data_IF_694295001588
#
_entry.id   IF_694295001588
#
_cell.length_a   1.000
_cell.length_b   1.000
_cell.length_c   1.000
_cell.angle_alpha   90.00
_cell.angle_beta   90.00
_cell.angle_gamma   90.00
#
_symmetry.space_group_name_H-M   'P 1'
#
loop_
_entity.id
_entity.type
_entity.pdbx_description
1 polymer ?
#
# COMPACT_ATOMS: atom_id res chain seq x y z
N UNK A 1 27.96 23.01 8.06
CA UNK A 1 27.60 21.75 8.22
C UNK A 1 27.61 20.41 7.22
N UNK A 2 27.54 19.32 7.14
CA UNK A 2 28.42 18.50 5.89
C UNK A 2 27.26 18.42 5.23
N UNK A 3 25.75 18.06 5.33
CA UNK A 3 25.10 18.32 3.80
C UNK A 3 25.49 19.87 2.89
N UNK A 4 25.39 20.47 3.75
CA UNK A 4 25.36 22.43 3.01
C UNK A 4 27.07 22.93 2.33
N UNK A 5 28.59 21.85 2.81
CA UNK A 5 29.34 21.39 2.11
C UNK A 5 29.14 20.81 0.85
N UNK A 6 28.92 19.92 1.07
CA UNK A 6 28.39 18.71 0.01
C UNK A 6 27.55 19.33 -1.29
N UNK A 7 25.94 19.75 -0.71
CA UNK A 7 25.84 20.74 -1.56
C UNK A 7 26.54 21.93 -2.48
N UNK A 8 27.52 22.85 -1.60
CA UNK A 8 28.18 23.66 -2.05
C UNK A 8 29.01 23.10 -3.31
N UNK A 9 30.03 21.71 -2.43
CA UNK A 9 30.65 21.59 -4.04
C UNK A 9 30.14 20.65 -5.11
N UNK A 10 28.69 20.42 -5.32
CA UNK A 10 28.23 19.94 -6.33
C UNK A 10 27.75 21.19 -6.84
N UNK A 11 27.31 22.36 -6.48
CA UNK A 11 27.20 23.73 -6.81
C UNK A 11 28.29 23.88 -7.85
N UNK A 12 29.45 23.91 -7.29
CA UNK A 12 30.71 24.12 -8.02
C UNK A 12 30.91 23.38 -9.29
N UNK A 13 30.37 22.11 -9.47
CA UNK A 13 30.64 21.32 -10.75
C UNK A 13 29.21 21.24 -11.64
N UNK A 14 28.46 22.35 -11.28
CA UNK A 14 27.17 22.22 -11.94
C UNK A 14 26.49 21.38 -11.64
N UNK A 15 26.29 20.53 -10.82
CA UNK A 15 25.17 19.41 -10.14
C UNK A 15 24.28 19.93 -9.18
N UNK A 16 23.18 19.04 -9.19
CA UNK A 16 22.56 18.53 -8.49
C UNK A 16 22.37 18.09 -7.41
N UNK A 17 21.61 17.76 -6.22
CA UNK A 17 21.20 16.67 -5.26
C UNK A 17 20.02 16.24 -5.33
N UNK A 18 19.47 15.11 -5.36
CA UNK A 18 18.18 14.85 -5.06
C UNK A 18 18.27 13.82 -3.42
N UNK A 19 17.83 14.01 -2.62
CA UNK A 19 17.32 13.47 -1.65
C UNK A 19 16.18 12.84 -1.36
N UNK A 20 15.90 11.33 -1.05
CA UNK A 20 14.67 10.56 -1.44
C UNK A 20 15.04 9.98 0.45
N UNK A 21 13.90 9.77 0.95
CA UNK A 21 13.24 9.62 2.13
C UNK A 21 11.91 8.52 2.08
N UNK A 22 12.46 7.74 2.78
CA UNK A 22 11.46 6.59 2.51
C UNK A 22 10.96 6.12 4.04
N UNK A 23 9.44 5.71 3.85
CA UNK A 23 8.67 5.23 5.30
C UNK A 23 9.18 6.83 6.13
N UNK A 24 8.85 7.79 5.65
CA UNK A 24 8.77 9.35 6.45
C UNK A 24 7.50 9.13 7.95
N UNK A 25 7.90 9.45 9.05
CA UNK A 25 7.48 9.82 10.26
C UNK A 25 7.63 11.10 10.54
N UNK A 26 6.86 12.06 12.02
CA UNK A 26 7.10 13.00 11.68
C UNK A 26 8.13 13.00 13.37
N UNK A 27 9.12 12.62 13.18
CA UNK A 27 10.51 12.51 13.90
C UNK A 27 11.21 13.88 14.24
N UNK A 28 11.56 14.26 16.00
CA UNK A 28 12.59 15.43 15.82
C UNK A 28 13.97 15.23 14.63
N UNK A 29 14.24 14.20 14.10
CA UNK A 29 15.52 14.10 12.86
C UNK A 29 15.08 15.03 12.07
N UNK A 30 13.47 14.23 11.18
CA UNK A 30 12.85 14.70 10.00
C UNK A 30 13.02 15.69 10.78
N UNK A 31 12.65 16.59 11.52
CA UNK A 31 12.06 18.39 11.84
C UNK A 31 13.57 18.97 11.40
N UNK A 32 14.34 18.50 11.70
CA UNK A 32 15.65 19.18 11.70
C UNK A 32 16.29 19.01 10.35
N UNK A 33 16.21 18.21 9.67
CA UNK A 33 16.78 17.90 8.62
C UNK A 33 15.82 18.57 7.80
N UNK A 34 14.39 19.11 7.92
CA UNK A 34 13.40 19.66 6.79
C UNK A 34 13.92 21.15 6.96
N UNK A 35 14.48 21.67 8.70
CA UNK A 35 15.11 23.06 8.69
C UNK A 35 15.87 23.26 7.73
N UNK A 36 17.16 22.81 7.92
CA UNK A 36 18.39 22.41 7.04
C UNK A 36 17.97 22.22 5.77
N UNK A 37 17.10 21.39 5.05
CA UNK A 37 16.95 21.84 3.52
C UNK A 37 16.04 23.26 3.55
N UNK A 38 15.39 23.60 3.83
CA UNK A 38 14.97 24.99 3.86
C UNK A 38 15.66 25.83 3.67
N UNK A 39 16.80 26.50 4.21
CA UNK A 39 18.12 26.97 4.24
C UNK A 39 18.73 26.94 3.05
N UNK A 40 19.03 25.69 2.55
CA UNK A 40 19.67 25.13 1.74
C UNK A 40 19.06 25.62 0.25
N UNK A 41 17.57 25.78 0.46
CA UNK A 41 17.14 26.15 -0.61
C UNK A 41 16.89 27.76 -0.83
N UNK A 42 16.98 28.39 0.59
CA UNK A 42 17.13 29.97 0.87
C UNK A 42 18.10 29.78 0.20
N UNK A 43 19.46 29.43 0.05
CA UNK A 43 20.62 29.81 -0.37
C UNK A 43 20.61 29.69 -1.84
N UNK A 44 19.64 29.32 -2.38
CA UNK A 44 19.83 28.77 -4.13
C UNK A 44 20.88 27.50 -3.78
N UNK A 45 20.69 26.88 -3.33
CA UNK A 45 21.82 25.16 -3.83
C UNK A 45 20.80 24.19 -4.73
N UNK A 46 21.49 23.75 -5.74
CA UNK A 46 20.61 23.31 -6.72
C UNK A 46 20.50 21.37 -6.17
N UNK A 47 18.69 21.56 -4.85
CA UNK A 47 18.85 20.28 -4.49
C UNK A 47 16.87 19.87 -4.39
N UNK A 48 16.78 18.74 -4.59
CA UNK A 48 15.17 18.32 -4.83
C UNK A 48 14.76 16.84 -3.10
N UNK A 49 13.96 17.18 -2.75
CA UNK A 49 13.44 16.28 -1.81
C UNK A 49 12.32 15.65 -2.18
N UNK A 50 12.79 14.56 -2.49
CA UNK A 50 11.44 13.18 -2.63
C UNK A 50 11.06 12.13 -1.27
N UNK A 51 10.11 12.27 -0.56
CA UNK A 51 9.70 11.80 0.21
C UNK A 51 8.62 10.94 0.43
N UNK A 52 8.86 9.66 0.72
CA UNK A 52 7.48 8.38 0.13
C UNK A 52 6.89 8.12 2.28
N UNK A 53 5.92 7.84 2.13
CA UNK A 53 4.96 7.10 3.21
C UNK A 53 3.32 6.81 3.31
N UNK A 54 2.91 6.64 4.20
CA UNK A 54 1.74 6.52 4.32
C UNK A 54 0.68 7.41 4.22
N UNK A 55 -0.27 7.79 4.31
CA UNK A 55 -0.90 9.07 3.62
C UNK A 55 -1.35 9.89 4.99
N UNK A 56 -1.42 9.17 6.16
CA UNK A 56 -1.60 9.53 7.29
C UNK A 56 -0.47 9.91 7.63
N UNK A 57 0.71 9.42 8.06
CA UNK A 57 1.84 9.87 8.16
C UNK A 57 2.48 11.25 7.14
N UNK A 58 2.12 11.50 6.54
CA UNK A 58 2.47 12.24 5.18
C UNK A 58 1.23 13.60 5.64
N UNK A 59 0.52 13.35 6.14
CA UNK A 59 -0.41 14.33 6.64
C UNK A 59 -0.12 14.93 7.74
N UNK A 60 0.17 13.78 8.62
CA UNK A 60 0.64 14.26 10.37
C UNK A 60 2.05 15.43 9.59
N UNK A 61 3.19 14.68 9.39
CA UNK A 61 3.93 16.24 8.83
C UNK A 61 3.64 16.98 8.41
N UNK A 62 2.38 16.92 7.30
CA UNK A 62 2.26 18.59 6.74
C UNK A 62 1.93 19.54 7.77
N UNK A 63 0.98 18.72 8.67
CA UNK A 63 0.31 19.50 9.52
C UNK A 63 0.68 19.81 10.73
N UNK A 64 2.54 19.35 10.48
CA UNK A 64 3.36 20.45 11.45
C UNK A 64 3.84 21.53 11.17
N UNK A 65 3.76 22.29 12.81
CA UNK A 65 3.96 23.90 12.41
C UNK A 65 5.34 24.74 12.06
N UNK A 66 6.43 23.34 12.46
CA UNK A 66 7.64 24.04 11.93
C UNK A 66 7.34 23.57 10.59
N UNK A 67 6.78 22.47 9.73
CA UNK A 67 7.22 22.13 8.56
C UNK A 67 6.31 22.72 7.56
N UNK A 68 5.33 24.03 7.66
CA UNK A 68 4.49 24.23 6.67
C UNK A 68 4.42 24.70 5.46
N UNK A 69 6.17 24.87 4.69
CA UNK A 69 6.40 24.55 3.69
C UNK A 69 6.70 23.42 2.99
N UNK A 70 6.11 22.03 3.52
CA UNK A 70 5.99 20.72 2.67
C UNK A 70 4.42 20.48 2.43
N UNK A 71 3.27 21.87 2.64
CA UNK A 71 1.92 22.28 2.03
C UNK A 71 1.61 22.74 0.95
N UNK A 72 3.32 23.33 0.03
CA UNK A 72 3.33 23.39 -1.23
C UNK A 72 4.21 22.74 -2.20
N UNK A 73 4.30 21.64 -1.42
CA UNK A 73 4.82 20.65 -2.19
C UNK A 73 3.67 19.53 -3.40
N UNK A 74 4.44 19.77 -4.42
CA UNK A 74 3.96 18.48 -5.13
C UNK A 74 3.42 17.03 -4.47
N UNK A 75 1.98 16.61 -4.55
CA UNK A 75 1.98 15.50 -4.21
C UNK A 75 1.37 14.46 -5.01
N UNK A 76 2.25 12.90 -4.57
CA UNK A 76 1.74 11.89 -5.49
C UNK A 76 1.16 11.15 -5.03
N UNK A 77 0.01 10.90 -5.12
CA UNK A 77 -0.78 9.39 -4.71
C UNK A 77 -0.67 8.04 -5.83
N UNK A 78 0.02 7.35 -4.63
CA UNK A 78 0.10 5.69 -5.51
C UNK A 78 -1.07 4.92 -5.08
N UNK A 79 -1.57 4.95 -6.25
CA UNK A 79 -2.98 4.01 -6.34
C UNK A 79 -2.73 2.66 -6.80
N UNK A 80 -3.93 1.84 -6.33
CA UNK A 80 -3.67 0.22 -6.94
C UNK A 80 -3.00 0.16 -8.08
N UNK A 81 -2.32 -0.88 -8.33
CA UNK A 81 -2.24 -0.69 -9.96
C UNK A 81 -3.20 -1.25 -10.63
N UNK A 82 -3.26 -0.73 -11.84
CA UNK A 82 -4.21 -1.05 -13.19
C UNK A 82 -4.29 -2.98 -13.26
N UNK A 83 -5.30 -3.30 -13.28
CA UNK A 83 -5.30 -4.89 -13.46
C UNK A 83 -4.76 -4.83 -14.89
N UNK A 84 -4.89 -4.52 -15.97
CA UNK A 84 -4.53 -4.43 -17.25
C UNK A 84 -2.89 -4.23 -17.24
N UNK A 85 -2.54 -3.19 -16.40
CA UNK A 85 -0.83 -2.79 -16.52
C UNK A 85 -0.21 -4.27 -16.00
N UNK A 86 -1.15 -4.83 -14.68
CA UNK A 86 -0.69 -6.16 -14.21
C UNK A 86 -0.43 -7.38 -15.18
N UNK A 87 -2.05 -7.39 -15.83
CA UNK A 87 -2.02 -8.99 -17.37
C UNK A 87 -0.93 -8.51 -18.15
N UNK A 88 -0.29 -7.69 -18.63
CA UNK A 88 0.62 -7.15 -19.25
C UNK A 88 1.43 -7.57 -19.11
N UNK A 89 2.16 -6.99 -17.95
CA UNK A 89 3.18 -7.19 -17.02
C UNK A 89 3.76 -9.04 -16.73
N UNK A 90 2.44 -9.71 -16.81
CA UNK A 90 2.52 -11.19 -16.58
C UNK A 90 2.77 -11.61 -18.08
N UNK A 91 1.94 -11.24 -18.68
CA UNK A 91 2.31 -11.96 -20.20
C UNK A 91 3.77 -11.86 -20.76
N UNK A 92 4.07 -10.39 -20.80
CA UNK A 92 5.16 -9.55 -21.00
C UNK A 92 6.37 -10.91 -20.39
N UNK A 93 6.53 -10.79 -18.75
CA UNK A 93 7.62 -11.61 -18.18
C UNK A 93 7.66 -13.07 -18.42
N UNK A 94 6.56 -13.68 -18.55
CA UNK A 94 6.54 -15.00 -19.01
C UNK A 94 6.71 -15.28 -20.30
N UNK A 95 6.91 -14.57 -21.48
CA UNK A 95 6.46 -14.88 -22.47
C UNK A 95 7.97 -14.82 -23.02
N UNK A 96 8.82 -13.76 -22.60
CA UNK A 96 10.24 -13.34 -22.10
C UNK A 96 11.22 -14.45 -22.36
N UNK A 97 10.76 -15.16 -21.32
CA UNK A 97 11.72 -16.80 -21.52
C UNK A 97 10.96 -17.78 -21.62
N UNK A 98 10.33 -17.41 -22.83
CA UNK A 98 9.50 -18.94 -23.34
C UNK A 98 8.67 -19.69 -22.67
N UNK A 99 7.83 -19.03 -21.18
CA UNK A 99 6.72 -19.77 -20.94
C UNK A 99 5.54 -19.26 -21.59
N UNK A 100 4.42 -20.18 -21.21
CA UNK A 100 3.01 -19.87 -21.84
C UNK A 100 1.94 -19.77 -20.61
N UNK A 101 1.17 -18.75 -20.87
CA UNK A 101 0.16 -18.78 -20.29
C UNK A 101 -1.02 -18.39 -20.80
N UNK A 102 -2.31 -19.13 -20.77
CA UNK A 102 -3.70 -18.65 -21.38
C UNK A 102 -4.39 -17.62 -20.92
N UNK A 103 -5.31 -16.74 -21.62
CA UNK A 103 -5.91 -15.88 -21.38
C UNK A 103 -6.85 -15.72 -19.58
N UNK A 104 -7.36 -17.31 -19.86
CA UNK A 104 -7.81 -17.69 -18.66
C UNK A 104 -7.31 -17.70 -17.22
N UNK A 105 -5.93 -18.89 -17.49
CA UNK A 105 -5.27 -18.17 -16.44
C UNK A 105 -4.76 -16.79 -16.24
N UNK A 106 -4.23 -15.91 -17.08
CA UNK A 106 -3.82 -14.76 -17.33
C UNK A 106 -4.82 -13.83 -16.19
N UNK A 107 -6.09 -14.47 -16.70
CA UNK A 107 -6.95 -13.36 -16.12
C UNK A 107 -7.65 -13.64 -14.54
N UNK A 108 -6.87 -14.87 -14.02
CA UNK A 108 -7.36 -15.47 -12.98
C UNK A 108 -6.25 -14.94 -12.14
N UNK A 109 -4.83 -15.05 -12.37
CA UNK A 109 -3.77 -14.57 -11.19
C UNK A 109 -3.95 -12.59 -11.23
N UNK A 110 -4.30 -12.09 -12.13
CA UNK A 110 -4.58 -10.98 -12.30
C UNK A 110 -5.34 -10.32 -11.39
N UNK A 111 -6.90 -10.68 -11.12
CA UNK A 111 -7.36 -10.67 -10.31
C UNK A 111 -6.84 -11.05 -9.29
N UNK A 112 -6.94 -12.39 -8.75
CA UNK A 112 -6.01 -12.21 -7.49
C UNK A 112 -4.72 -11.94 -6.81
N UNK A 113 -4.83 -10.64 -7.65
CA UNK A 113 -3.90 -9.67 -6.91
C UNK A 113 -4.41 -8.36 -6.22
N UNK A 114 -5.65 -8.35 -6.52
CA UNK A 114 -6.62 -6.95 -6.60
C UNK A 114 -5.83 -5.15 -6.55
N UNK A 115 -4.55 -5.31 -7.40
CA UNK A 115 -4.45 -4.45 -7.95
C UNK A 115 -3.29 -4.08 -6.96
N UNK A 116 -3.06 -4.76 -5.62
CA UNK A 116 -1.80 -4.63 -4.51
C UNK A 116 -0.30 -5.19 -5.22
N UNK A 117 0.37 -3.83 -5.09
CA UNK A 117 1.61 -4.28 -5.57
C UNK A 117 2.58 -5.24 -5.07
N UNK A 118 2.73 -5.27 -3.63
CA UNK A 118 3.58 -6.48 -2.96
C UNK A 118 2.47 -8.41 -3.73
N UNK A 119 1.57 -8.20 -3.77
CA UNK A 119 0.63 -9.18 -3.84
C UNK A 119 1.15 -9.50 -5.82
N UNK A 120 0.76 -8.98 -6.43
CA UNK A 120 1.79 -8.96 -7.81
C UNK A 120 2.46 -9.55 -7.90
N UNK A 121 3.68 -9.08 -7.15
CA UNK A 121 5.49 -9.25 -7.32
C UNK A 121 5.22 -10.89 -6.58
N UNK A 122 4.66 -10.53 -5.41
CA UNK A 122 5.28 -12.42 -4.59
C UNK A 122 4.24 -13.45 -5.80
N UNK A 123 2.89 -13.16 -6.50
CA UNK A 123 2.21 -14.33 -7.37
C UNK A 123 3.39 -14.51 -8.48
N UNK A 124 3.85 -13.62 -8.81
CA UNK A 124 4.79 -13.34 -10.28
C UNK A 124 6.17 -14.22 -9.67
N UNK A 125 7.00 -14.43 -8.21
CA UNK A 125 7.87 -14.68 -7.68
C UNK A 125 7.09 -16.50 -7.76
N UNK A 126 6.13 -16.60 -7.23
CA UNK A 126 5.97 -17.97 -6.88
C UNK A 126 5.47 -18.50 -8.13
N UNK A 127 4.69 -18.21 -9.27
CA UNK A 127 4.43 -18.58 -10.06
C UNK A 127 6.02 -18.68 -11.30
N UNK A 128 7.35 -18.14 -11.24
CA UNK A 128 8.07 -17.85 -11.88
C UNK A 128 9.05 -19.34 -11.03
N UNK A 129 9.10 -19.62 -10.20
CA UNK A 129 9.77 -20.77 -9.17
C UNK A 129 9.18 -21.98 -9.35
N UNK A 130 8.12 -22.15 -9.76
CA UNK A 130 7.69 -23.64 -10.13
C UNK A 130 8.50 -24.28 -11.42
N UNK A 131 9.34 -23.32 -12.04
CA UNK A 131 9.86 -23.47 -13.39
C UNK A 131 8.96 -24.81 -14.86
N UNK A 132 7.63 -24.58 -14.24
CA UNK A 132 6.84 -24.82 -15.06
C UNK A 132 6.82 -24.29 -16.70
N UNK A 133 7.12 -24.59 -17.47
CA UNK A 133 6.71 -23.94 -18.96
C UNK A 133 5.55 -23.29 -19.65
N UNK A 134 4.11 -24.16 -19.03
CA UNK A 134 2.94 -23.88 -19.52
C UNK A 134 2.31 -23.20 -17.75
N UNK A 135 2.10 -21.96 -17.49
CA UNK A 135 1.57 -21.94 -16.56
C UNK A 135 -0.54 -21.71 -16.41
N UNK A 136 -0.81 -23.08 -15.72
CA UNK A 136 -1.91 -23.49 -15.90
C UNK A 136 -2.85 -22.85 -14.57
N UNK A 137 -3.99 -22.89 -14.63
CA UNK A 137 -4.87 -22.71 -13.49
C UNK A 137 -4.45 -24.09 -12.39
N UNK A 138 -4.29 -25.20 -12.82
CA UNK A 138 -3.62 -26.59 -11.94
C UNK A 138 -2.51 -25.98 -11.00
N UNK A 139 -1.04 -24.80 -11.99
CA UNK A 139 -0.40 -24.51 -11.09
C UNK A 139 -0.48 -23.27 -10.32
N UNK A 140 -1.57 -22.55 -10.71
CA UNK A 140 -1.94 -21.79 -9.69
C UNK A 140 -2.51 -22.06 -8.49
N UNK A 141 -3.09 -23.13 -8.42
CA UNK A 141 -4.35 -23.70 -7.36
C UNK A 141 -3.02 -24.28 -6.63
N UNK A 142 -1.64 -25.07 -7.27
CA UNK A 142 -0.78 -25.82 -6.39
C UNK A 142 -0.35 -24.70 -5.52
N UNK A 143 0.07 -23.46 -5.90
CA UNK A 143 0.54 -22.33 -5.33
C UNK A 143 0.19 -21.28 -4.27
N UNK A 144 -1.38 -21.78 -4.76
CA UNK A 144 -2.22 -20.69 -4.14
C UNK A 144 -2.03 -20.67 -2.42
N UNK A 145 -1.82 -21.87 -1.74
CA UNK A 145 -2.03 -21.65 0.16
C UNK A 145 -0.57 -20.94 0.43
N UNK A 146 0.53 -21.07 -0.81
CA UNK A 146 1.82 -20.67 -0.12
C UNK A 146 1.74 -19.29 -0.48
N UNK A 147 0.91 -18.53 -1.56
CA UNK A 147 0.59 -17.34 -1.67
C UNK A 147 0.09 -16.58 -0.62
N UNK A 148 -1.16 -17.07 -0.18
CA UNK A 148 -1.82 -16.91 0.59
C UNK A 148 -0.76 -16.81 1.96
N UNK A 149 -0.72 -17.74 2.64
CA UNK A 149 0.78 -17.73 3.64
C UNK A 149 1.55 -16.77 3.77
N UNK A 150 2.47 -16.34 2.63
CA UNK A 150 3.42 -15.22 2.46
C UNK A 150 2.61 -13.88 2.58
N UNK A 151 1.67 -13.81 2.06
CA UNK A 151 0.77 -12.31 2.32
C UNK A 151 0.77 -12.05 3.86
N UNK A 152 0.06 -13.18 4.42
CA UNK A 152 -0.82 -13.41 5.99
C UNK A 152 0.47 -12.88 6.66
N UNK A 153 1.87 -14.01 6.70
CA UNK A 153 2.71 -13.87 7.41
C UNK A 153 3.80 -12.46 7.25
N UNK A 154 3.90 -11.94 6.17
CA UNK A 154 4.88 -11.00 5.65
C UNK A 154 4.21 -9.50 5.98
N UNK A 155 2.70 -9.51 5.58
CA UNK A 155 2.29 -8.25 5.61
C UNK A 155 0.82 -8.53 6.27
N UNK A 156 -0.38 -8.92 6.51
CA UNK A 156 -1.08 -8.77 6.97
C UNK A 156 -1.34 -9.38 8.72
N UNK A 157 -0.70 -10.03 8.88
CA UNK A 157 0.02 -9.71 10.78
C UNK A 157 0.16 -8.57 11.38
N UNK A 158 1.28 -7.97 10.64
CA UNK A 158 1.99 -6.70 11.31
C UNK A 158 0.51 -5.13 11.07
N UNK A 159 0.23 -5.34 10.02
CA UNK A 159 -1.12 -4.51 9.68
C UNK A 159 -1.99 -4.58 10.53
N UNK A 160 -2.21 -6.20 11.13
CA UNK A 160 -3.81 -6.00 11.59
C UNK A 160 -3.14 -5.57 13.45
N UNK A 161 -1.88 -6.31 13.66
CA UNK A 161 -1.92 -6.02 14.82
C UNK A 161 -1.43 -4.76 15.03
N UNK A 162 -1.53 -3.59 14.34
CA UNK A 162 -0.88 -2.20 14.29
C UNK A 162 -2.41 -1.50 14.52
N UNK A 163 -3.38 -2.09 13.92
CA UNK A 163 -4.87 -1.38 14.59
C UNK A 163 -5.11 -1.82 15.39
N UNK A 164 -5.88 -0.42 15.97
CA UNK A 164 -6.91 -0.18 16.71
C UNK A 164 -7.82 -1.54 17.30
N UNK A 165 -8.48 -1.46 18.38
CA UNK A 165 -9.45 -2.75 18.84
C UNK A 165 -10.96 -2.28 18.02
N UNK A 166 -11.19 -0.59 17.43
CA UNK A 166 -12.50 -0.78 17.05
C UNK A 166 -12.22 -0.72 15.22
N UNK A 167 -11.02 -0.49 15.11
CA UNK A 167 -10.57 -0.82 13.23
C UNK A 167 -10.77 -2.41 13.53
N UNK A 168 -10.04 -3.27 14.00
CA UNK A 168 -10.72 -4.26 14.28
C UNK A 168 -11.69 -5.04 14.36
N UNK A 169 -12.92 -4.43 14.79
CA UNK A 169 -14.27 -5.00 15.12
C UNK A 169 -14.99 -4.32 13.82
N UNK A 170 -14.04 -3.16 13.19
CA UNK A 170 -15.00 -2.74 11.74
C UNK A 170 -14.76 -4.00 10.73
N UNK A 171 -13.14 -4.05 10.54
CA UNK A 171 -13.35 -5.05 9.27
C UNK A 171 -13.63 -6.14 9.43
N UNK A 172 -13.69 -6.65 11.01
CA UNK A 172 -14.28 -8.14 11.56
C UNK A 172 -16.03 -8.31 11.02
N UNK A 173 -16.72 -6.81 11.26
CA UNK A 173 -17.84 -6.93 10.80
C UNK A 173 -18.00 -6.99 9.12
N UNK A 174 -16.93 -6.51 8.49
CA UNK A 174 -16.87 -6.68 6.81
C UNK A 174 -16.68 -7.78 6.86
N UNK A 175 -15.20 -8.75 7.10
CA UNK A 175 -15.00 -9.68 6.59
C UNK A 175 -16.49 -11.01 7.31
N UNK A 176 -17.31 -10.71 7.97
CA UNK A 176 -17.75 -11.59 8.33
C UNK A 176 -19.56 -11.83 7.56
N UNK A 177 -19.54 -10.75 6.14
CA UNK A 177 -20.55 -10.16 5.55
C UNK A 177 -20.28 -11.54 4.47
N UNK A 178 -19.16 -11.99 3.96
CA UNK A 178 -19.03 -12.72 3.23
C UNK A 178 -18.83 -12.76 1.31
N UNK A 179 -19.09 -10.91 1.42
CA UNK A 179 -19.43 -10.18 0.21
C UNK A 179 -18.09 -9.55 -0.06
N UNK A 180 -18.04 -9.30 -1.55
CA UNK A 180 -16.97 -8.68 -2.46
C UNK A 180 -16.89 -6.82 -1.68
N UNK A 181 -18.39 -6.24 -1.35
CA UNK A 181 -18.46 -4.82 -1.09
C UNK A 181 -19.62 -5.30 -0.20
N UNK A 182 -19.40 -4.66 0.97
CA UNK A 182 -20.21 -4.43 2.45
C UNK A 182 -20.76 -2.95 2.33
N UNK A 183 -22.08 -2.69 2.48
CA UNK A 183 -22.54 -1.82 2.87
C UNK A 183 -22.41 -1.15 4.43
N UNK A 184 -21.69 0.18 4.73
CA UNK A 184 -21.77 0.82 5.58
C UNK A 184 -22.91 0.55 6.75
N UNK A 185 -23.57 0.69 6.61
CA UNK A 185 -25.00 0.43 7.16
C UNK A 185 -25.27 -1.28 8.52
N UNK A 186 -24.75 -2.08 7.25
CA UNK A 186 -24.92 -2.92 7.43
C UNK A 186 -23.93 -3.29 8.65
N UNK A 187 -22.35 -2.90 8.43
CA UNK A 187 -21.31 -2.82 9.50
C UNK A 187 -21.81 -2.47 10.60
N UNK A 188 -22.23 -1.40 10.65
CA UNK A 188 -22.99 -0.38 11.63
C UNK A 188 -23.86 -1.20 12.43
N UNK A 189 -24.96 -1.83 12.02
CA UNK A 189 -25.72 -2.86 12.55
C UNK A 189 -25.13 -3.77 13.21
N UNK A 190 -24.08 -4.41 12.50
CA UNK A 190 -22.97 -5.73 13.55
C UNK A 190 -22.33 -5.55 14.13
N UNK A 191 -21.73 -4.01 14.25
CA UNK A 191 -21.12 -3.27 15.95
C UNK A 191 -22.45 -2.80 16.87
N UNK A 192 -23.64 -3.03 16.47
CA UNK A 192 -24.35 -2.33 17.48
C UNK A 192 -24.34 -0.40 17.66
N UNK A 193 -23.79 -0.03 16.94
CA UNK A 193 -23.40 1.27 16.44
C UNK A 193 -23.65 1.81 15.67
N UNK A 194 -23.75 3.56 15.88
CA UNK A 194 -24.67 4.56 14.64
C UNK A 194 -23.89 4.70 13.44
N UNK A 195 -24.25 5.66 12.67
CA UNK A 195 -23.43 5.79 11.38
C UNK A 195 -22.18 6.61 11.30
N UNK A 196 -22.70 7.48 12.74
CA UNK A 196 -21.82 8.76 12.92
C UNK A 196 -20.32 8.40 14.11
N UNK A 197 -20.71 7.36 14.47
CA UNK A 197 -19.75 6.17 15.22
C UNK A 197 -18.72 5.75 14.37
N UNK A 198 -19.40 4.86 13.41
CA UNK A 198 -18.55 4.44 12.48
C UNK A 198 -17.95 5.29 11.38
N UNK A 199 -18.38 6.19 11.22
CA UNK A 199 -17.63 7.19 9.96
C UNK A 199 -15.89 7.05 10.20
N UNK A 200 -15.35 7.33 11.52
CA UNK A 200 -14.34 8.20 12.42
C UNK A 200 -13.41 6.96 11.82
N UNK A 201 -13.89 5.28 11.87
CA UNK A 201 -13.10 4.49 11.90
C UNK A 201 -12.78 3.94 10.14
N UNK A 202 -13.98 4.30 9.54
CA UNK A 202 -14.47 3.93 8.07
C UNK A 202 -13.22 5.30 7.20
N UNK A 203 -13.25 6.68 7.93
CA UNK A 203 -12.54 7.10 7.04
C UNK A 203 -10.71 7.05 7.64
N UNK A 204 -10.42 6.52 8.53
CA UNK A 204 -9.09 6.32 8.99
C UNK A 204 -8.59 4.71 8.09
N UNK A 205 -9.48 3.94 8.00
CA UNK A 205 -9.15 2.71 7.28
C UNK A 205 -8.94 3.22 5.80
N UNK A 206 -9.79 3.89 5.35
CA UNK A 206 -9.61 4.84 3.80
C UNK A 206 -8.51 5.23 3.95
N UNK A 207 -8.27 6.28 4.59
CA UNK A 207 -6.98 6.78 4.90
C UNK A 207 -5.38 5.76 5.27
N UNK A 208 -5.78 4.56 5.36
CA UNK A 208 -4.67 3.84 5.87
C UNK A 208 -4.65 2.76 4.71
N UNK A 209 -5.87 2.95 3.72
CA UNK A 209 -5.58 2.28 2.22
C UNK A 209 -6.35 0.55 2.38
N UNK A 210 -6.68 0.16 3.76
CA UNK A 210 -7.27 -0.98 3.82
C UNK A 210 -8.40 -1.52 3.41
N UNK A 211 -9.14 -0.21 2.89
CA UNK A 211 -10.44 -0.55 2.52
C UNK A 211 -10.76 0.48 1.63
N UNK A 212 -11.37 0.42 0.64
CA UNK A 212 -12.01 1.33 -0.44
C UNK A 212 -13.47 1.77 -0.96
N UNK A 213 -13.78 2.92 -0.96
CA UNK A 213 -15.14 2.89 -1.49
C UNK A 213 -15.49 2.34 -2.49
N UNK A 214 -16.35 1.68 -2.79
CA UNK A 214 -16.62 1.24 -4.41
C UNK A 214 -18.14 1.78 -4.84
N UNK A 215 -19.19 2.10 -4.13
CA UNK A 215 -20.37 2.66 -4.70
C UNK A 215 -21.10 3.44 -3.51
N UNK A 216 -21.74 4.57 -3.49
CA UNK A 216 -22.34 5.21 -2.15
C UNK A 216 -22.65 4.31 -1.11
N UNK A 217 -22.05 4.53 0.19
CA UNK A 217 -22.34 3.70 1.30
C UNK A 217 -21.48 2.37 1.36
N UNK A 218 -20.79 2.12 0.46
CA UNK A 218 -20.37 0.66 0.34
C UNK A 218 -18.82 1.03 0.30
N UNK A 219 -18.21 -0.43 0.83
CA UNK A 219 -16.77 -0.12 1.47
C UNK A 219 -16.33 -2.07 1.08
N UNK A 220 -15.14 -2.33 0.01
CA UNK A 220 -14.89 -3.06 0.00
C UNK A 220 -13.04 -3.16 0.42
N UNK A 221 -12.59 -4.50 0.49
CA UNK A 221 -11.05 -4.73 1.18
C UNK A 221 -10.24 -4.57 0.23
N UNK A 222 -9.13 -3.69 0.02
CA UNK A 222 -8.39 -3.31 -0.81
C UNK A 222 -6.90 -4.23 -1.02
N UNK A 223 -6.85 -5.07 0.22
CA UNK A 223 -5.81 -6.38 0.38
C UNK A 223 -6.49 -7.53 -0.63
N UNK A 224 -5.59 -8.40 -1.30
CA UNK A 224 -6.40 -9.47 -1.51
C UNK A 224 -6.52 -10.58 -0.66
N UNK A 225 -7.36 -11.76 -0.57
CA UNK A 225 -7.65 -12.29 0.28
C UNK A 225 -7.57 -11.65 1.99
N UNK A 226 -7.62 -10.76 1.67
CA UNK A 226 -7.70 -10.19 3.50
C UNK A 226 -9.00 -10.44 4.05
N UNK A 227 -10.39 -10.58 3.86
CA UNK A 227 -11.30 -11.36 4.57
C UNK A 227 -11.04 -12.80 5.05
N UNK A 228 -10.63 -13.69 4.74
CA UNK A 228 -9.99 -15.05 4.95
C UNK A 228 -8.63 -14.61 6.01
N UNK A 229 -8.00 -13.98 5.82
CA UNK A 229 -7.17 -14.08 6.53
C UNK A 229 -8.06 -13.58 8.04
N UNK A 230 -8.36 -12.67 8.25
CA UNK A 230 -9.63 -12.20 9.20
C UNK A 230 -10.05 -13.20 9.90
N UNK A 231 -10.68 -13.83 9.00
CA UNK A 231 -11.29 -15.59 9.86
C UNK A 231 -10.68 -16.49 10.26
N UNK A 232 -9.16 -16.54 9.32
CA UNK A 232 -8.23 -17.75 10.05
C UNK A 232 -7.50 -17.28 11.33
N UNK A 233 -7.40 -16.00 11.26
CA UNK A 233 -6.73 -15.03 12.27
C UNK A 233 -7.28 -15.32 13.84
N UNK A 234 -8.71 -15.28 13.78
CA UNK A 234 -9.89 -15.15 14.92
C UNK A 234 -9.78 -16.40 15.38
N UNK A 235 -9.47 -17.22 14.38
CA UNK A 235 -10.18 -18.50 15.16
C UNK A 235 -8.42 -19.20 15.44
N UNK A 236 -7.23 -18.60 15.50
CA UNK A 236 -5.99 -19.03 16.00
C UNK A 236 -5.73 -18.56 17.47
N UNK A 237 -6.48 -17.42 17.42
CA UNK A 237 -5.94 -16.24 18.40
C UNK A 237 -7.39 -15.72 19.12
#
# INVERSE_FOLDING_TARGET
VLLEKMAEMLKKRGLSLLITIDEISSTPELREFAGIYQLLLRNNYHIALLMAGLPNKVSELQNDELLTFLLRSQRIYLEPLSLLTIKQSYRRAFNRKGRTIDDDTLNQITKMTNGYAYAFQLLGFLLWRTKETEITSAVVQKILPNYQAELYRNVYIKMYQELSNKDREFIKAMSESGKASVKVAEIAKKMHRDKNYISIYRRRLLDDQLITATKWGEVAFTLPFFADFIKEYQTLY
#
